data_IF_674832048185
#
_entry.id   IF_674832048185
#
_cell.length_a   1.000
_cell.length_b   1.000
_cell.length_c   1.000
_cell.angle_alpha   90.00
_cell.angle_beta   90.00
_cell.angle_gamma   90.00
#
_symmetry.space_group_name_H-M   'P 1'
#
loop_
_entity.id
_entity.type
_entity.pdbx_description
1 polymer ?
#
# COMPACT_ATOMS: atom_id res chain seq x y z
N UNK A 1 1.68 -15.94 -1.03
CA UNK A 1 1.82 -14.36 -1.09
C UNK A 1 1.71 -13.86 -0.03
N UNK A 2 2.47 -12.63 -0.07
CA UNK A 2 2.59 -12.06 1.68
C UNK A 2 0.93 -11.09 2.44
N UNK A 3 0.11 -11.05 1.64
CA UNK A 3 -1.02 -10.84 1.85
C UNK A 3 -2.29 -11.71 2.10
N UNK A 4 -1.84 -12.68 2.02
CA UNK A 4 -3.13 -13.81 1.60
C UNK A 4 -4.20 -14.05 0.89
N UNK A 5 -4.26 -12.79 -0.20
CA UNK A 5 -4.88 -12.34 -1.19
C UNK A 5 -5.41 -14.04 -2.14
N UNK A 6 -6.21 -14.04 -2.94
CA UNK A 6 -5.87 -14.57 -4.14
C UNK A 6 -6.23 -13.91 -5.48
N UNK A 7 -5.20 -14.40 -6.28
CA UNK A 7 -5.03 -13.75 -7.59
C UNK A 7 -6.56 -14.26 -8.60
N UNK A 8 -7.34 -13.51 -8.99
CA UNK A 8 -8.32 -14.50 -9.03
C UNK A 8 -8.81 -14.35 -11.01
N UNK A 9 -8.40 -13.21 -11.74
CA UNK A 9 -8.35 -12.73 -12.58
C UNK A 9 -7.04 -12.39 -13.35
N UNK A 10 -6.56 -12.22 -14.52
CA UNK A 10 -5.90 -10.95 -15.02
C UNK A 10 -5.80 -11.12 -16.68
N UNK A 11 -5.21 -10.13 -17.09
CA UNK A 11 -5.32 -10.07 -18.66
C UNK A 11 -3.98 -8.67 -18.81
N UNK A 12 -3.55 -9.07 -20.13
CA UNK A 12 -2.35 -8.78 -20.87
C UNK A 12 -2.49 -8.05 -21.88
N UNK A 13 -2.55 -6.27 -21.96
CA UNK A 13 -2.64 -5.46 -23.26
C UNK A 13 -0.99 -5.36 -23.83
N UNK A 14 -0.60 -5.86 -24.99
CA UNK A 14 0.19 -5.53 -25.66
C UNK A 14 0.06 -3.80 -26.57
N UNK A 15 0.65 -2.95 -26.36
CA UNK A 15 0.50 -1.54 -27.00
C UNK A 15 2.20 -1.47 -27.83
N UNK A 16 1.75 -0.47 -28.75
CA UNK A 16 2.92 -0.41 -29.67
C UNK A 16 4.09 0.26 -28.78
N UNK A 17 5.35 -0.65 -29.74
CA UNK A 17 6.82 -0.06 -29.24
C UNK A 17 6.70 2.22 -29.29
N UNK A 18 7.35 2.44 -28.31
CA UNK A 18 7.39 3.74 -27.93
C UNK A 18 5.92 4.19 -27.31
N UNK A 19 5.03 3.76 -27.23
CA UNK A 19 3.47 4.30 -26.56
C UNK A 19 4.06 3.59 -24.83
N UNK A 20 4.89 3.23 -24.19
CA UNK A 20 4.87 3.05 -22.61
C UNK A 20 6.11 2.92 -22.53
N UNK A 21 6.22 2.93 -20.86
CA UNK A 21 7.96 2.64 -20.18
C UNK A 21 8.14 1.46 -20.01
N UNK A 22 7.79 0.31 -20.50
CA UNK A 22 7.94 -1.12 -20.67
C UNK A 22 7.15 -1.49 -20.05
N UNK A 23 6.46 -1.79 -18.70
CA UNK A 23 5.63 -2.18 -18.17
C UNK A 23 5.03 -1.70 -17.14
N UNK A 24 3.54 -1.83 -17.10
CA UNK A 24 2.86 -1.03 -16.17
C UNK A 24 1.98 -2.43 -15.94
N UNK A 25 1.45 -2.51 -14.30
CA UNK A 25 1.21 -3.22 -13.59
C UNK A 25 0.10 -2.76 -12.64
N UNK A 26 -1.03 -2.66 -13.08
CA UNK A 26 -2.46 -2.43 -12.53
C UNK A 26 -3.33 -3.31 -11.63
N UNK A 27 -3.47 -3.37 -10.53
CA UNK A 27 -4.47 -4.30 -9.65
C UNK A 27 -5.48 -3.40 -8.93
N UNK A 28 -6.73 -4.48 -8.69
CA UNK A 28 -7.87 -4.23 -8.17
C UNK A 28 -8.25 -5.03 -7.15
N UNK A 29 -8.61 -4.79 -5.92
CA UNK A 29 -9.14 -5.83 -5.29
C UNK A 29 -10.65 -5.33 -4.85
N UNK A 30 -11.41 -6.41 -4.53
CA UNK A 30 -12.55 -6.93 -3.92
C UNK A 30 -12.70 -7.65 -2.34
N UNK A 31 -13.11 -6.94 -1.85
CA UNK A 31 -13.54 -7.72 -0.08
C UNK A 31 -14.61 -7.25 0.55
N UNK A 32 -14.72 -8.71 1.69
CA UNK A 32 -15.99 -7.97 2.52
C UNK A 32 -15.27 -7.30 3.70
N UNK A 33 -15.86 -6.19 3.64
CA UNK A 33 -15.56 -4.80 5.03
C UNK A 33 -16.42 -6.06 6.27
N UNK A 34 -15.83 -5.91 7.49
CA UNK A 34 -15.93 -6.38 8.92
C UNK A 34 -17.02 -6.04 9.18
N UNK A 35 -17.81 -6.27 9.67
CA UNK A 35 -19.18 -5.63 10.57
C UNK A 35 -18.52 -4.67 11.56
N UNK A 36 -17.74 -5.22 12.36
CA UNK A 36 -16.96 -3.89 13.39
C UNK A 36 -16.24 -2.66 12.51
N UNK A 37 -15.68 -2.88 11.75
CA UNK A 37 -15.09 -2.05 11.47
C UNK A 37 -15.88 -0.61 10.64
N UNK A 38 -15.85 0.53 11.05
CA UNK A 38 -16.32 1.62 10.92
C UNK A 38 -14.92 2.85 10.88
N UNK A 39 -14.01 2.70 10.16
CA UNK A 39 -12.64 3.43 10.17
C UNK A 39 -13.00 4.26 8.68
N UNK A 40 -13.09 5.47 9.65
CA UNK A 40 -13.26 6.62 8.72
C UNK A 40 -12.31 8.05 8.91
N UNK A 41 -12.33 8.82 7.87
CA UNK A 41 -11.27 9.66 8.70
C UNK A 41 -12.10 11.15 9.16
N UNK A 42 -13.57 10.77 9.20
CA UNK A 42 -14.20 11.82 9.77
C UNK A 42 -14.36 11.20 11.15
N UNK A 43 -13.95 10.30 11.69
CA UNK A 43 -14.74 10.39 13.49
C UNK A 43 -13.63 10.26 13.87
N UNK A 44 -12.23 10.91 13.32
CA UNK A 44 -10.72 11.37 14.43
C UNK A 44 -11.45 12.62 14.83
N UNK A 45 -11.20 12.79 16.26
CA UNK A 45 -11.88 13.50 17.21
C UNK A 45 -10.08 14.35 17.75
N UNK A 46 -10.34 15.47 18.57
CA UNK A 46 -9.72 16.05 19.31
C UNK A 46 -9.51 15.19 20.55
N UNK A 47 -7.91 14.70 21.03
CA UNK A 47 -7.74 13.53 21.78
C UNK A 47 -7.51 12.65 21.63
N UNK A 48 -7.61 11.94 20.43
CA UNK A 48 -7.36 11.00 19.78
C UNK A 48 -5.82 10.46 19.69
N UNK A 49 -5.18 9.37 19.84
CA UNK A 49 -4.04 8.94 20.01
C UNK A 49 -3.60 8.91 18.26
N UNK A 50 -2.81 9.82 17.79
CA UNK A 50 -2.29 9.29 16.44
C UNK A 50 -0.91 8.18 16.28
N UNK A 51 -1.02 6.86 16.22
CA UNK A 51 0.21 6.21 15.87
C UNK A 51 -0.10 5.89 14.41
N UNK A 52 1.12 5.55 14.12
CA UNK A 52 2.14 5.10 12.63
C UNK A 52 2.26 4.05 12.72
N UNK A 53 2.32 3.41 11.49
CA UNK A 53 2.41 1.69 11.67
C UNK A 53 4.41 1.74 11.15
N UNK A 54 4.55 3.10 10.44
CA UNK A 54 6.02 2.62 9.96
C UNK A 54 6.46 3.76 9.31
N UNK A 55 7.58 3.64 8.64
CA UNK A 55 8.01 5.15 7.80
C UNK A 55 6.83 5.36 6.72
N UNK A 56 6.77 6.46 6.42
CA UNK A 56 6.06 6.97 5.59
C UNK A 56 6.65 8.26 4.24
N UNK A 57 6.26 8.21 3.11
CA UNK A 57 6.27 8.61 2.30
C UNK A 57 7.63 8.28 1.64
N UNK A 58 8.46 7.23 2.30
CA UNK A 58 9.58 6.19 1.84
C UNK A 58 9.94 5.91 0.57
N UNK A 59 8.50 5.11 0.21
CA UNK A 59 8.30 4.92 -1.57
C UNK A 59 8.67 5.68 -2.61
N UNK A 60 8.00 6.81 -2.49
CA UNK A 60 8.44 8.26 -3.26
C UNK A 60 9.83 8.62 -3.46
N UNK A 61 10.45 8.62 -2.27
CA UNK A 61 12.26 8.43 -2.25
C UNK A 61 12.55 7.76 -2.90
N UNK A 62 12.25 6.21 -2.55
CA UNK A 62 12.79 4.91 -3.43
C UNK A 62 12.36 5.44 -4.64
N UNK A 63 11.24 5.37 -5.39
CA UNK A 63 11.36 5.46 -6.85
C UNK A 63 11.85 6.50 -7.63
N UNK A 64 12.26 8.19 -7.17
CA UNK A 64 12.86 8.88 -7.41
C UNK A 64 14.61 8.66 -7.06
N UNK A 65 14.90 8.05 -6.65
CA UNK A 65 16.58 7.71 -6.49
C UNK A 65 16.71 6.66 -7.22
N UNK A 66 15.73 5.52 -8.07
CA UNK A 66 15.86 5.00 -9.20
C UNK A 66 15.85 5.61 -10.78
N UNK A 67 14.90 6.77 -10.37
CA UNK A 67 14.70 7.46 -12.01
C UNK A 67 15.54 8.37 -11.83
N UNK A 68 16.03 8.99 -10.83
CA UNK A 68 17.06 10.02 -10.51
C UNK A 68 18.77 9.88 -11.03
N UNK A 69 19.08 8.60 -10.68
CA UNK A 69 20.00 8.09 -10.08
C UNK A 69 20.35 8.73 -8.92
N UNK A 70 19.42 8.76 -8.13
CA UNK A 70 20.09 9.64 -6.64
C UNK A 70 21.04 8.08 -5.74
N UNK A 71 22.37 8.60 -5.74
CA UNK A 71 22.93 7.91 -4.81
C UNK A 71 23.05 8.23 -3.13
N UNK A 72 22.62 7.08 -2.35
CA UNK A 72 22.16 7.70 -1.35
C UNK A 72 23.56 6.65 -0.45
N UNK A 73 23.89 6.37 0.24
CA UNK A 73 24.66 6.04 1.34
C UNK A 73 24.52 4.23 1.81
N UNK A 74 23.31 4.33 1.65
CA UNK A 74 22.36 2.90 1.75
C UNK A 74 20.97 2.78 0.85
N UNK A 75 20.78 1.99 0.32
CA UNK A 75 19.62 1.20 -0.76
C UNK A 75 18.56 1.96 -0.46
N UNK A 76 17.53 2.88 -0.60
CA UNK A 76 16.05 2.78 -0.01
C UNK A 76 15.62 2.50 -0.59
N UNK A 77 14.55 1.50 0.31
CA UNK A 77 13.94 0.71 0.15
C UNK A 77 12.24 1.27 0.24
N UNK A 78 11.13 0.47 -0.14
CA UNK A 78 9.99 1.49 -0.12
C UNK A 78 9.39 0.92 1.07
N UNK A 79 8.53 1.18 2.01
CA UNK A 79 7.58 1.60 2.95
C UNK A 79 6.42 0.55 2.62
N UNK A 80 6.06 -0.06 1.61
CA UNK A 80 5.23 -0.85 0.94
C UNK A 80 5.25 -1.92 1.42
N UNK A 81 4.05 -2.47 3.02
CA UNK A 81 4.66 -3.10 3.76
C UNK A 81 2.79 -4.52 3.23
N UNK A 82 2.54 -5.76 3.72
CA UNK A 82 1.36 -6.00 4.08
C UNK A 82 0.67 -6.13 5.42
N UNK A 83 -0.26 -5.13 5.35
CA UNK A 83 -0.73 -4.34 6.97
C UNK A 83 -1.84 -5.06 7.05
N UNK A 84 -2.46 -6.17 6.62
CA UNK A 84 -3.83 -7.34 6.85
C UNK A 84 -3.69 -7.39 8.28
N UNK A 85 -2.71 -7.88 8.67
CA UNK A 85 -2.61 -8.38 10.24
C UNK A 85 -2.65 -7.77 10.85
N UNK A 86 -2.00 -6.34 11.02
CA UNK A 86 -1.85 -5.59 11.88
C UNK A 86 -3.30 -5.06 12.41
N UNK A 87 -4.11 -4.69 10.82
CA UNK A 87 -5.52 -4.20 10.64
C UNK A 87 -6.63 -5.06 11.31
N UNK A 88 -6.65 -6.30 11.50
CA UNK A 88 -7.31 -7.67 11.79
C UNK A 88 -6.79 -7.51 13.30
N UNK A 89 -5.92 -7.15 13.79
CA UNK A 89 -5.77 -6.85 15.45
C UNK A 89 -6.41 -5.65 15.45
N UNK A 90 -6.06 -4.32 15.21
CA UNK A 90 -7.03 -3.09 15.48
C UNK A 90 -8.65 -3.41 15.67
N UNK A 91 -8.98 -4.20 14.16
CA UNK A 91 -10.67 -4.20 14.43
C UNK A 91 -10.85 -5.27 15.42
N UNK A 92 -10.52 -6.15 16.06
CA UNK A 92 -10.35 -6.97 17.32
C UNK A 92 -10.52 -6.47 18.24
N UNK A 93 -9.42 -5.70 18.50
CA UNK A 93 -9.14 -4.67 19.75
C UNK A 93 -10.13 -3.04 19.94
N UNK A 94 -11.09 -3.34 18.84
CA UNK A 94 -12.07 -2.28 18.78
C UNK A 94 -11.13 -1.06 18.47
N UNK A 95 -10.38 -0.78 18.28
CA UNK A 95 -9.79 0.50 17.36
C UNK A 95 -10.50 0.77 16.25
N UNK A 96 -10.94 1.97 16.15
CA UNK A 96 -11.56 2.93 15.14
C UNK A 96 -10.86 4.19 14.91
#
# INVERSE_FOLDING_TARGET
MAAGVKLVTGDTKVVDSGHGDGVYINTAGIGLVDRRADIRPQRARTGDAVIVSGDIGVHGVAVMSCREGLEFATTVASDSAPLHGLVAEMIETGAD
#
